data_IF_302475220040
#
_entry.id   IF_302475220040
#
_cell.length_a   1.000
_cell.length_b   1.000
_cell.length_c   1.000
_cell.angle_alpha   90.00
_cell.angle_beta   90.00
_cell.angle_gamma   90.00
#
_symmetry.space_group_name_H-M   'P 1'
#
loop_
_entity.id
_entity.type
_entity.pdbx_description
1 polymer ?
#
# COMPACT_ATOMS: atom_id res chain seq x y z
N UNK A 1 -12.83 4.81 9.40
CA UNK A 1 -11.63 4.12 9.62
C UNK A 1 -11.79 2.49 9.06
N UNK A 2 -11.45 2.43 8.06
CA UNK A 2 -11.25 0.92 7.34
C UNK A 2 -10.14 0.33 7.53
N UNK A 3 -9.93 0.20 8.80
CA UNK A 3 -8.44 -0.78 8.91
C UNK A 3 -8.39 -2.51 8.74
N UNK A 4 -7.79 -2.56 8.07
CA UNK A 4 -7.68 -4.18 7.76
C UNK A 4 -6.72 -4.70 8.88
N UNK A 5 -7.37 -5.97 9.44
CA UNK A 5 -7.52 -6.78 10.03
C UNK A 5 -6.62 -8.29 9.74
N UNK A 6 -5.60 -8.29 10.25
CA UNK A 6 -4.38 -9.21 9.74
C UNK A 6 -5.29 -10.42 9.67
N UNK A 7 -6.08 -11.19 11.36
CA UNK A 7 -6.93 -11.88 10.81
C UNK A 7 -7.80 -12.21 10.20
N UNK A 8 -8.49 -11.19 10.05
CA UNK A 8 -10.11 -11.26 9.30
C UNK A 8 -9.78 -11.31 7.64
N UNK A 9 -8.59 -10.45 7.54
CA UNK A 9 -7.99 -10.25 6.33
C UNK A 9 -7.51 -11.96 5.66
N UNK A 10 -6.75 -12.88 6.48
CA UNK A 10 -6.64 -14.12 5.96
C UNK A 10 -7.65 -15.24 6.15
N UNK A 11 -8.60 -14.72 7.22
CA UNK A 11 -9.93 -15.44 7.57
C UNK A 11 -10.58 -14.86 5.90
N UNK A 12 -11.32 -13.90 5.39
CA UNK A 12 -11.84 -13.30 4.12
C UNK A 12 -10.79 -14.40 3.04
N UNK A 13 -9.53 -14.10 2.46
CA UNK A 13 -8.71 -14.63 1.90
C UNK A 13 -9.20 -16.30 2.07
N UNK A 14 -9.51 -16.96 2.71
CA UNK A 14 -9.88 -18.58 3.09
C UNK A 14 -11.16 -18.89 2.58
N UNK A 15 -12.40 -17.52 2.45
CA UNK A 15 -13.65 -18.11 2.34
C UNK A 15 -13.63 -16.89 0.75
N UNK A 16 -12.99 -16.45 0.28
CA UNK A 16 -13.38 -16.14 -0.89
C UNK A 16 -13.13 -17.03 -1.65
N UNK A 17 -14.17 -17.40 -2.91
CA UNK A 17 -13.74 -17.48 -4.02
C UNK A 17 -13.50 -16.42 -4.86
N UNK A 18 -12.19 -15.90 -4.69
CA UNK A 18 -11.51 -15.40 -5.91
C UNK A 18 -11.12 -16.07 -6.57
N UNK A 19 -11.34 -15.25 -7.63
CA UNK A 19 -10.65 -15.25 -9.37
C UNK A 19 -9.61 -15.63 -8.88
N UNK A 20 -8.71 -16.41 -8.08
CA UNK A 20 -7.03 -16.24 -8.35
C UNK A 20 -6.04 -15.76 -9.27
N UNK A 21 -6.08 -14.64 -9.86
CA UNK A 21 -5.01 -14.13 -10.57
C UNK A 21 -4.00 -14.64 -10.99
N UNK A 22 -3.13 -14.85 -11.67
CA UNK A 22 -1.61 -15.59 -11.95
C UNK A 22 -0.74 -15.04 -11.17
N UNK A 23 0.06 -15.48 -10.77
CA UNK A 23 0.96 -14.89 -10.31
C UNK A 23 2.13 -14.46 -11.26
N UNK A 24 2.20 -14.65 -12.66
CA UNK A 24 2.63 -13.79 -13.17
C UNK A 24 1.70 -12.72 -13.27
N UNK A 25 0.31 -12.46 -13.39
CA UNK A 25 -0.47 -11.22 -13.17
C UNK A 25 -0.11 -10.48 -12.05
N UNK A 26 0.20 -10.83 -11.14
CA UNK A 26 0.96 -10.26 -9.99
C UNK A 26 1.97 -9.70 -9.77
N UNK A 27 2.94 -10.36 -10.84
CA UNK A 27 4.16 -9.68 -10.68
C UNK A 27 3.96 -7.98 -12.19
N UNK A 28 3.00 -8.65 -13.10
CA UNK A 28 2.59 -7.42 -13.94
C UNK A 28 2.41 -6.16 -13.58
N UNK A 29 1.40 -6.43 -12.56
CA UNK A 29 0.58 -5.07 -11.01
C UNK A 29 1.82 -4.52 -10.44
N UNK A 30 2.90 -5.40 -9.65
CA UNK A 30 4.04 -5.08 -8.99
C UNK A 30 4.98 -4.34 -10.26
N UNK A 31 5.26 -4.31 -11.42
CA UNK A 31 6.27 -3.40 -12.76
C UNK A 31 5.20 -2.26 -13.26
N UNK A 32 3.52 -2.30 -12.87
CA UNK A 32 2.97 -1.09 -12.72
C UNK A 32 3.21 -0.12 -11.35
N UNK A 33 4.21 -0.46 -10.09
CA UNK A 33 3.88 0.04 -9.30
C UNK A 33 5.52 1.30 -9.66
N UNK A 34 5.99 1.61 -10.74
CA UNK A 34 7.48 2.41 -10.96
C UNK A 34 6.77 3.44 -11.49
N UNK A 35 4.85 3.43 -12.35
CA UNK A 35 4.55 4.82 -12.42
C UNK A 35 4.22 5.67 -11.40
N UNK A 36 4.51 5.22 -10.24
CA UNK A 36 4.55 6.26 -9.00
C UNK A 36 4.89 7.18 -8.48
N UNK A 37 6.28 6.92 -8.50
CA UNK A 37 7.29 8.03 -8.42
C UNK A 37 6.70 9.71 -8.93
N UNK A 38 6.02 9.72 -9.76
CA UNK A 38 5.39 10.84 -11.02
C UNK A 38 4.34 11.23 -9.77
N UNK A 39 3.23 10.76 -9.10
CA UNK A 39 2.23 10.70 -8.31
C UNK A 39 3.21 11.46 -6.87
N UNK A 40 3.72 10.94 -6.56
CA UNK A 40 4.55 11.49 -5.24
C UNK A 40 5.02 12.64 -5.39
N UNK A 41 6.31 12.71 -6.46
CA UNK A 41 6.57 14.30 -7.10
C UNK A 41 5.83 15.24 -7.27
N UNK A 42 4.21 14.97 -7.94
CA UNK A 42 3.63 15.74 -8.65
C UNK A 42 3.26 16.56 -7.10
N UNK A 43 2.66 15.67 -5.56
CA UNK A 43 2.46 15.77 -4.34
C UNK A 43 2.80 17.00 -3.69
N UNK A 44 4.12 16.79 -3.72
CA UNK A 44 5.40 17.61 -3.26
C UNK A 44 5.96 19.37 -3.95
N UNK A 45 5.58 19.10 -5.49
CA UNK A 45 5.65 20.45 -6.31
C UNK A 45 3.97 20.59 -6.58
N UNK A 46 3.33 20.56 -5.61
CA UNK A 46 1.78 21.05 -5.85
C UNK A 46 2.01 22.33 -5.60
N UNK A 47 0.91 23.45 -6.01
CA UNK A 47 1.15 24.70 -6.37
C UNK A 47 0.64 25.45 -4.89
N UNK A 48 0.02 24.18 -3.98
CA UNK A 48 -0.49 24.61 -2.34
C UNK A 48 1.07 24.89 -1.35
N UNK A 49 1.98 24.47 -2.18
CA UNK A 49 2.96 24.70 -1.27
C UNK A 49 3.97 26.11 -1.70
N UNK A 50 3.39 26.49 -2.96
CA UNK A 50 4.27 28.06 -3.75
C UNK A 50 4.03 29.22 -2.16
N UNK A 51 5.78 29.76 -2.52
CA UNK A 51 5.21 31.05 -2.16
C UNK A 51 4.35 31.75 -1.78
N UNK A 52 3.79 31.94 -2.94
CA UNK A 52 2.63 32.94 -3.35
C UNK A 52 1.62 32.10 -2.83
N UNK A 53 1.22 31.24 -2.45
CA UNK A 53 -0.26 30.58 -1.88
C UNK A 53 -0.01 30.42 -0.21
N UNK A 54 1.12 30.10 -0.01
CA UNK A 54 1.75 30.09 1.28
C UNK A 54 1.49 31.07 2.54
N UNK A 55 1.72 32.08 1.93
CA UNK A 55 1.83 33.26 2.57
C UNK A 55 0.47 33.17 3.63
N UNK A 56 -0.39 33.06 2.80
CA UNK A 56 -2.23 33.13 3.65
C UNK A 56 -2.43 32.27 4.41
N UNK A 57 -1.80 30.95 4.24
CA UNK A 57 -1.63 29.60 5.30
C UNK A 57 -1.04 29.84 6.87
N UNK A 58 -1.98 29.73 7.97
CA UNK A 58 -0.76 29.34 8.84
C UNK A 58 0.57 28.55 9.01
N UNK A 59 1.10 28.99 9.07
CA UNK A 59 2.60 28.38 9.50
C UNK A 59 2.55 26.73 10.08
N UNK A 60 1.99 26.41 11.07
CA UNK A 60 1.54 25.70 11.85
C UNK A 60 1.25 24.48 10.79
N UNK A 61 -0.01 24.54 10.21
CA UNK A 61 -0.73 23.93 9.14
C UNK A 61 -0.36 23.65 7.97
N UNK A 62 1.20 24.71 7.58
CA UNK A 62 1.61 24.54 6.24
C UNK A 62 2.70 23.20 6.57
N UNK A 63 3.15 23.57 7.79
CA UNK A 63 4.19 22.39 8.06
C UNK A 63 4.16 20.95 8.60
N UNK A 64 2.46 21.05 9.07
CA UNK A 64 1.77 19.49 9.32
C UNK A 64 1.36 19.24 8.24
N UNK A 65 1.12 20.13 7.11
CA UNK A 65 1.00 19.36 5.83
C UNK A 65 2.33 18.77 4.60
N UNK A 66 3.21 19.54 5.26
CA UNK A 66 4.65 19.23 4.63
C UNK A 66 5.13 18.02 4.98
N UNK A 67 4.97 17.71 6.34
CA UNK A 67 5.36 16.31 7.57
C UNK A 67 4.31 15.36 7.24
N UNK A 68 2.94 15.39 7.13
CA UNK A 68 2.45 14.30 6.36
C UNK A 68 2.63 13.60 4.60
N UNK A 69 2.78 14.77 3.77
CA UNK A 69 3.63 14.56 2.84
C UNK A 69 4.66 13.66 2.90
N UNK A 70 5.65 14.00 3.42
CA UNK A 70 7.19 13.70 3.68
C UNK A 70 7.00 12.38 4.16
N UNK A 71 5.88 11.79 5.20
CA UNK A 71 5.52 10.65 5.74
C UNK A 71 5.05 9.42 4.55
N UNK A 72 4.32 10.37 3.57
CA UNK A 72 3.59 9.30 2.65
C UNK A 72 4.76 9.01 1.51
N UNK A 73 5.00 9.70 1.16
CA UNK A 73 6.83 9.53 0.56
C UNK A 73 7.16 8.74 1.08
N UNK A 74 8.14 8.72 1.40
CA UNK A 74 8.58 7.16 2.51
C UNK A 74 7.72 6.23 2.28
N UNK A 75 6.58 6.34 2.32
CA UNK A 75 6.10 4.82 2.43
C UNK A 75 5.98 4.38 0.74
N UNK A 76 6.79 4.91 -0.33
CA UNK A 76 7.34 4.59 -0.92
C UNK A 76 7.90 3.11 -0.90
N UNK A 77 8.33 2.55 0.13
CA UNK A 77 9.25 1.42 0.43
C UNK A 77 8.33 0.22 0.66
N UNK A 78 6.76 0.24 0.67
CA UNK A 78 5.92 -0.58 0.56
C UNK A 78 6.08 -1.52 -1.12
N UNK A 79 6.44 -1.02 -1.75
CA UNK A 79 6.57 -1.36 -3.29
C UNK A 79 7.38 -2.19 -3.07
N UNK A 80 9.18 -2.05 -2.58
CA UNK A 80 10.07 -2.87 -2.48
C UNK A 80 9.64 -3.59 -1.49
N UNK A 81 9.69 -3.97 -0.11
CA UNK A 81 8.54 -4.59 0.52
C UNK A 81 7.72 -6.39 0.09
N UNK A 82 6.72 -5.67 -0.95
CA UNK A 82 5.58 -6.32 -2.11
C UNK A 82 6.82 -7.25 -2.80
N UNK A 83 7.60 -6.28 -3.36
CA UNK A 83 8.50 -6.96 -4.36
C UNK A 83 9.27 -8.14 -3.70
N UNK A 84 10.00 -7.94 -2.11
CA UNK A 84 10.66 -9.21 -1.59
C UNK A 84 9.74 -10.22 -1.49
N UNK A 85 8.63 -9.77 -0.78
CA UNK A 85 7.38 -10.86 -0.76
C UNK A 85 7.22 -12.00 -2.12
N UNK A 86 6.66 -10.73 -3.19
CA UNK A 86 6.77 -11.78 -4.24
C UNK A 86 7.66 -12.78 -4.64
N UNK A 87 8.85 -11.73 -4.66
CA UNK A 87 10.14 -12.93 -4.83
C UNK A 87 10.38 -14.21 -4.00
N UNK A 88 9.95 -13.85 -2.24
CA UNK A 88 9.95 -15.04 -1.45
C UNK A 88 8.97 -16.43 -1.99
N UNK A 89 7.38 -15.57 -2.57
CA UNK A 89 6.40 -16.55 -2.84
C UNK A 89 6.98 -17.13 -4.13
N UNK A 90 7.79 -17.08 -5.05
CA UNK A 90 8.34 -17.05 -6.28
C UNK A 90 9.25 -17.82 -6.12
N UNK A 91 9.63 -18.06 -4.89
CA UNK A 91 10.66 -19.71 -4.43
C UNK A 91 10.02 -20.30 -3.83
N UNK A 92 8.65 -20.00 -3.19
CA UNK A 92 7.74 -21.36 -2.27
C UNK A 92 7.06 -21.94 -3.95
N UNK A 93 6.52 -21.14 -4.29
CA UNK A 93 6.10 -21.95 -5.96
C UNK A 93 7.35 -22.72 -6.49
N UNK A 94 8.17 -22.30 -6.83
CA UNK A 94 9.17 -23.18 -7.24
C UNK A 94 9.84 -24.68 -6.13
N UNK A 95 9.37 -24.57 -4.94
CA UNK A 95 10.01 -25.59 -3.76
C UNK A 95 8.33 -26.60 -3.96
N UNK A 96 7.44 -25.99 -3.97
CA UNK A 96 6.34 -26.83 -4.10
C UNK A 96 6.39 -27.78 -5.54
N UNK A 97 7.04 -27.30 -6.38
CA UNK A 97 7.05 -28.37 -8.03
C UNK A 97 8.09 -28.98 -7.44
N UNK A 98 9.01 -28.79 -6.93
CA UNK A 98 10.53 -29.76 -6.56
C UNK A 98 9.87 -31.31 -5.76
N UNK A 99 8.32 -30.26 -5.24
CA UNK A 99 8.13 -31.64 -3.92
C UNK A 99 8.96 -32.11 -3.02
N UNK A 100 9.64 -31.06 -2.82
CA UNK A 100 10.47 -31.07 -1.49
C UNK A 100 9.84 -30.74 0.12
N UNK A 101 9.46 -31.78 0.90
CA UNK A 101 8.68 -30.96 2.01
C UNK A 101 9.51 -30.05 2.69
N UNK A 102 10.93 -30.50 3.17
CA UNK A 102 11.57 -29.65 3.79
C UNK A 102 12.12 -28.20 3.53
N UNK A 103 12.41 -28.08 2.19
CA UNK A 103 12.26 -27.13 1.41
C UNK A 103 11.39 -26.12 1.39
N UNK A 104 10.40 -27.34 1.08
CA UNK A 104 8.90 -25.95 1.78
C UNK A 104 8.59 -25.57 3.13
N UNK A 105 9.00 -26.52 3.98
CA UNK A 105 8.38 -25.35 4.69
C UNK A 105 9.86 -24.74 5.88
N UNK A 106 10.92 -24.74 4.90
CA UNK A 106 11.60 -23.78 5.10
C UNK A 106 11.38 -22.55 4.79
N UNK A 107 10.47 -22.28 3.37
CA UNK A 107 10.36 -21.31 2.84
C UNK A 107 8.95 -20.80 3.25
N UNK A 108 8.46 -21.67 3.58
CA UNK A 108 7.03 -21.03 4.55
C UNK A 108 7.49 -20.38 5.84
N UNK A 109 8.32 -20.66 6.38
CA UNK A 109 9.00 -20.11 7.56
C UNK A 109 9.26 -18.94 7.39
N UNK A 110 10.67 -18.95 6.40
CA UNK A 110 11.38 -17.74 5.80
C UNK A 110 10.19 -16.40 5.29
N UNK A 111 9.10 -16.92 4.80
CA UNK A 111 7.62 -15.43 4.69
C UNK A 111 7.74 -15.23 5.80
N UNK A 112 6.91 -16.24 6.43
CA UNK A 112 6.39 -15.69 7.89
C UNK A 112 7.28 -14.98 8.91
N UNK A 113 8.87 -15.55 9.00
CA UNK A 113 9.42 -15.16 9.70
C UNK A 113 10.65 -13.43 9.57
N UNK A 114 9.44 -13.29 7.64
CA UNK A 114 10.60 -12.29 7.56
C UNK A 114 9.66 -10.84 8.14
N UNK A 115 10.77 -10.00 8.97
CA UNK A 115 10.22 -8.94 9.80
C UNK A 115 10.02 -7.66 8.83
N UNK A 116 11.08 -7.85 7.04
CA UNK A 116 10.65 -7.00 6.44
C UNK A 116 9.19 -6.97 5.47
N UNK A 117 8.87 -7.96 5.05
CA UNK A 117 8.00 -8.32 3.97
C UNK A 117 7.15 -9.04 4.56
N UNK A 118 7.13 -9.34 5.53
CA UNK A 118 6.13 -10.39 5.74
C UNK A 118 4.66 -9.88 5.77
N UNK A 119 4.10 -10.50 5.39
CA UNK A 119 2.45 -10.02 5.01
C UNK A 119 1.85 -9.08 6.09
N UNK A 120 2.25 -9.25 7.59
CA UNK A 120 2.05 -8.83 8.96
C UNK A 120 2.45 -7.21 8.66
N UNK A 121 3.49 -7.44 8.08
CA UNK A 121 4.23 -6.14 8.35
C UNK A 121 3.89 -4.97 7.01
N UNK A 122 3.76 -5.46 6.33
CA UNK A 122 3.24 -4.77 4.50
C UNK A 122 1.78 -4.30 5.03
N UNK A 123 0.90 -5.19 5.42
CA UNK A 123 -0.41 -4.48 5.86
C UNK A 123 -0.34 -3.48 7.28
N UNK A 124 0.56 -3.57 8.04
CA UNK A 124 0.72 -2.59 9.14
C UNK A 124 1.07 -1.41 8.40
N UNK A 125 2.02 -1.40 6.98
CA UNK A 125 2.61 0.06 6.28
C UNK A 125 1.40 0.60 5.78
N UNK A 126 0.71 -0.66 5.14
CA UNK A 126 -0.38 -0.10 4.30
C UNK A 126 -1.76 0.65 5.15
N UNK A 127 -1.86 0.14 6.37
CA UNK A 127 -2.38 1.03 7.14
C UNK A 127 -1.89 2.28 7.68
N UNK A 128 -0.77 2.14 7.71
CA UNK A 128 -0.38 3.74 8.05
C UNK A 128 -0.52 4.31 7.04
N UNK A 129 -0.33 4.14 5.61
CA UNK A 129 -0.01 5.03 4.77
C UNK A 129 -1.91 5.09 4.59
N UNK A 130 -2.33 4.80 4.76
CA UNK A 130 -4.12 5.28 4.37
C UNK A 130 -4.35 5.82 5.52
N UNK A 131 -3.71 6.10 6.76
CA UNK A 131 -4.28 6.93 7.94
C UNK A 131 -3.50 8.48 7.51
N UNK A 132 -2.49 8.49 6.99
CA UNK A 132 -1.87 9.72 6.55
C UNK A 132 -2.45 10.21 5.40
N UNK A 133 -2.65 9.85 4.44
CA UNK A 133 -3.62 10.13 2.89
C UNK A 133 -5.18 10.64 3.95
N UNK A 134 -5.46 9.80 4.50
CA UNK A 134 -6.88 10.29 5.29
C UNK A 134 -6.37 11.92 5.98
N UNK A 135 -5.15 11.55 7.13
CA UNK A 135 -4.99 12.36 7.98
C UNK A 135 -4.56 14.05 6.77
N UNK A 136 -4.19 14.10 5.07
CA UNK A 136 -4.08 14.94 4.32
C UNK A 136 -5.25 15.20 4.21
N UNK A 137 -6.53 14.29 4.00
CA UNK A 137 -7.65 15.01 3.34
C UNK A 137 -8.46 15.87 4.53
N UNK A 138 -8.88 15.35 5.48
CA UNK A 138 -9.07 16.41 7.02
C UNK A 138 -8.33 17.29 6.82
N UNK A 139 -6.91 17.61 6.71
CA UNK A 139 -6.49 19.13 6.91
C UNK A 139 -6.94 19.95 5.61
N UNK A 140 -7.17 19.37 4.22
CA UNK A 140 -7.34 19.81 3.35
C UNK A 140 -9.23 20.64 3.75
N UNK A 141 -10.01 19.59 4.23
CA UNK A 141 -11.50 19.64 4.48
C UNK A 141 -11.12 20.91 5.62
N UNK A 142 -10.42 21.20 6.67
CA UNK A 142 -10.33 22.00 7.81
C UNK A 142 -10.12 23.23 7.14
N UNK A 143 -8.92 23.34 6.17
CA UNK A 143 -8.58 24.47 5.15
C UNK A 143 -9.53 25.34 4.73
N UNK A 144 -10.44 24.49 4.22
CA UNK A 144 -11.49 24.92 3.12
C UNK A 144 -12.32 25.28 3.98
N UNK A 145 -12.64 25.10 5.74
CA UNK A 145 -13.75 25.40 6.53
C UNK A 145 -13.24 26.62 6.87
N UNK A 146 -11.88 26.87 6.80
CA UNK A 146 -11.60 28.17 7.77
C UNK A 146 -12.08 29.56 6.98
N UNK A 147 -11.09 30.70 7.75
CA UNK A 147 -11.93 32.40 7.58
C UNK A 147 -10.63 32.44 6.32
N UNK A 148 -10.13 31.72 5.27
CA UNK A 148 -8.92 32.24 4.57
C UNK A 148 -10.46 32.68 3.19
N UNK A 149 -9.69 33.52 2.04
CA UNK A 149 -10.66 34.44 1.15
C UNK A 149 -11.05 32.90 0.34
N UNK A 150 -11.94 33.61 -0.35
CA UNK A 150 -12.06 32.63 -2.02
C UNK A 150 -11.39 32.25 -2.25
N UNK A 151 -10.64 33.14 -2.86
CA UNK A 151 -9.56 33.20 -4.25
C UNK A 151 -8.78 31.89 -3.32
N UNK A 152 -8.16 32.41 -1.83
CA UNK A 152 -7.58 30.86 -1.74
C UNK A 152 -8.05 29.86 -1.47
N UNK A 153 -8.78 29.10 -0.85
CA UNK A 153 -9.80 28.26 -1.25
C UNK A 153 -9.91 27.66 -2.29
N UNK A 154 -10.22 28.33 -3.38
CA UNK A 154 -9.95 27.79 -5.10
C UNK A 154 -9.02 27.74 -5.45
N UNK A 155 -7.76 28.38 -5.31
CA UNK A 155 -6.56 27.70 -5.28
C UNK A 155 -5.99 26.47 -4.50
N UNK A 156 -6.47 26.23 -3.69
CA UNK A 156 -6.33 25.27 -2.74
C UNK A 156 -7.23 23.73 -2.87
N UNK A 157 -8.21 24.17 -3.34
CA UNK A 157 -9.11 22.96 -4.12
C UNK A 157 -8.26 22.70 -5.95
N UNK A 158 -7.91 23.31 -6.15
CA UNK A 158 -7.14 23.37 -7.82
C UNK A 158 -6.26 21.89 -7.47
N UNK A 159 -6.46 20.95 -8.44
CA UNK A 159 -5.89 19.92 -8.17
C UNK A 159 -5.49 18.50 -7.21
N UNK A 160 -6.04 19.46 -5.64
CA UNK A 160 -6.04 18.40 -4.57
C UNK A 160 -7.35 17.53 -5.25
N UNK A 161 -8.29 17.50 -5.94
CA UNK A 161 -9.07 16.14 -5.65
C UNK A 161 -8.54 15.18 -6.61
N UNK A 162 -7.86 15.54 -7.57
CA UNK A 162 -7.18 14.93 -8.72
C UNK A 162 -6.00 13.87 -7.95
N UNK A 163 -5.21 14.81 -6.82
CA UNK A 163 -3.96 14.11 -6.45
C UNK A 163 -4.26 13.31 -5.28
N UNK A 164 -5.17 13.66 -4.82
CA UNK A 164 -6.01 12.76 -3.74
C UNK A 164 -6.50 11.05 -4.31
N UNK A 165 -7.50 11.47 -5.28
CA UNK A 165 -7.10 10.38 -6.53
C UNK A 165 -6.47 9.65 -6.13
N UNK A 166 -5.26 9.86 -6.87
CA UNK A 166 -4.35 9.60 -7.39
C UNK A 166 -3.41 8.51 -6.26
N UNK A 167 -3.29 8.85 -5.56
CA UNK A 167 -2.97 8.57 -4.10
C UNK A 167 -3.66 7.09 -3.51
N UNK A 168 -4.91 7.64 -3.37
CA UNK A 168 -6.09 6.56 -2.84
C UNK A 168 -6.07 5.18 -4.06
N UNK A 169 -5.86 5.60 -5.34
CA UNK A 169 -5.78 4.74 -6.06
C UNK A 169 -4.53 3.79 -6.49
N UNK A 170 -3.27 4.55 -5.91
CA UNK A 170 -2.29 3.65 -5.26
C UNK A 170 -2.08 3.10 -4.12
N UNK A 171 -2.64 3.67 -3.22
CA UNK A 171 -3.28 2.65 -1.80
C UNK A 171 -3.94 1.51 -2.28
N UNK A 172 -4.74 0.99 -3.21
CA UNK A 172 -6.07 0.53 -3.39
C UNK A 172 -5.09 -0.32 -4.25
N UNK A 173 -4.44 -0.53 -5.19
CA UNK A 173 -3.28 -1.13 -6.07
C UNK A 173 -2.16 -1.45 -5.28
N UNK A 174 -1.63 -1.05 -4.37
CA UNK A 174 -0.61 -1.88 -3.16
C UNK A 174 -1.31 -2.77 -2.56
N UNK A 175 -2.66 -2.64 -2.18
CA UNK A 175 -3.47 -3.27 -1.36
C UNK A 175 -4.08 -4.44 -2.38
N UNK A 176 -4.32 -4.61 -3.79
CA UNK A 176 -4.77 -5.27 -4.18
C UNK A 176 -3.56 -6.48 -4.61
N UNK A 177 -2.17 -6.04 -5.11
CA UNK A 177 -1.47 -6.70 -4.87
C UNK A 177 -0.96 -7.69 -4.07
N UNK A 178 -1.00 -6.92 -2.62
CA UNK A 178 -0.66 -7.81 -1.59
C UNK A 178 -1.91 -9.07 -1.20
N UNK A 179 -3.44 -8.68 -1.50
CA UNK A 179 -3.83 -9.77 -1.39
C UNK A 179 -3.63 -11.12 -2.46
N UNK A 180 -3.36 -10.35 -4.19
CA UNK A 180 -3.20 -11.46 -4.85
C UNK A 180 -1.99 -12.00 -4.20
N UNK A 181 -0.55 -11.96 -3.83
CA UNK A 181 0.44 -12.41 -3.17
C UNK A 181 -0.39 -13.07 -1.97
N UNK A 182 -0.79 -12.99 -1.25
CA UNK A 182 -1.08 -13.40 0.25
C UNK A 182 -1.83 -14.98 -0.13
N UNK A 183 -2.82 -14.72 -1.16
CA UNK A 183 -3.83 -15.83 -1.75
C UNK A 183 -3.12 -16.30 -1.91
N UNK A 184 -1.92 -16.54 -2.76
CA UNK A 184 -1.27 -17.69 -3.96
C UNK A 184 -0.35 -18.11 -2.66
N UNK A 185 0.25 -17.23 -1.94
CA UNK A 185 1.26 -18.25 -0.92
C UNK A 185 0.43 -18.36 0.58
N UNK A 186 -1.53 -18.67 0.40
CA UNK A 186 -2.08 -19.53 1.40
C UNK A 186 -2.82 -20.97 0.16
N UNK A 187 -2.84 -20.44 -0.74
CA UNK A 187 -3.28 -21.26 -1.46
C UNK A 187 -1.81 -22.69 -1.70
N UNK A 188 -0.86 -22.44 -1.86
CA UNK A 188 0.39 -22.73 -1.82
C UNK A 188 0.83 -23.77 -0.27
N UNK A 189 0.87 -23.42 0.57
CA UNK A 189 0.73 -23.45 1.83
C UNK A 189 -0.45 -24.39 2.21
N UNK A 190 -1.49 -23.92 1.90
CA UNK A 190 -2.61 -25.24 2.15
C UNK A 190 -2.65 -26.83 1.40
N UNK A 191 -2.29 -26.25 -0.09
CA UNK A 191 -2.06 -27.97 -0.69
C UNK A 191 -0.59 -28.79 -0.43
N UNK A 192 0.31 -28.22 0.28
CA UNK A 192 1.20 -28.88 0.94
C UNK A 192 1.02 -29.63 2.30
N UNK A 193 0.22 -28.35 3.27
CA UNK A 193 -0.24 -28.89 4.23
C UNK A 193 -1.11 -30.50 4.61
N UNK A 194 -1.92 -30.10 3.62
CA UNK A 194 -3.18 -31.01 3.46
C UNK A 194 -2.77 -32.24 2.58
N UNK A 195 -2.00 -32.28 2.24
CA UNK A 195 -1.69 -33.46 1.41
C UNK A 195 -1.07 -34.74 2.65
N UNK A 196 -1.49 -34.85 4.18
CA UNK A 196 -1.15 -35.20 5.08
C UNK A 196 -1.95 -36.51 5.47
N UNK A 197 -3.03 -36.55 4.36
CA UNK A 197 -3.73 -37.77 4.86
C UNK A 197 -4.58 -38.59 3.39
N UNK A 198 -3.34 -39.01 3.02
CA UNK A 198 -3.53 -40.69 1.71
C UNK A 198 -2.74 -41.50 2.30
#
# INVERSE_FOLDING_TARGET
MVRIDVFDYIKDLSNAKSETRSFEEAKKDLEGLYEYDIILEELENSNFFAPENSIYINYDTLMQARSIISEIKEKQEIKDRLNSLSYSIGWLKTSVLIKDKDIVNKAIGSIIKNNYSSISTIVSELNNLKSKIDELEDLHISLLKSGLSLDIKTLLEQDFKEKHKKLNDLYNKQKSILLNLSSIFVRLTKENMLKKRR
#
